data_IF_951776698162
#
_entry.id   IF_951776698162
#
_cell.length_a   1.000
_cell.length_b   1.000
_cell.length_c   1.000
_cell.angle_alpha   90.00
_cell.angle_beta   90.00
_cell.angle_gamma   90.00
#
_symmetry.space_group_name_H-M   'P 1'
#
loop_
_entity.id
_entity.type
_entity.pdbx_description
1 polymer ?
#
# COMPACT_ATOMS: atom_id res chain seq x y z
N UNK A 1 46.86 -34.75 16.07
CA UNK A 1 46.26 -34.04 17.12
C UNK A 1 46.21 -32.37 16.11
N UNK A 2 45.31 -32.32 14.98
CA UNK A 2 45.25 -31.26 14.45
C UNK A 2 43.51 -30.96 13.97
N UNK A 3 42.63 -30.29 13.89
CA UNK A 3 41.79 -29.94 13.08
C UNK A 3 40.26 -29.41 13.71
N UNK A 4 40.98 -28.03 13.91
CA UNK A 4 39.61 -26.68 14.03
C UNK A 4 40.25 -25.44 13.31
N UNK A 5 40.31 -25.30 12.05
CA UNK A 5 40.22 -24.07 11.51
C UNK A 5 39.55 -23.72 9.93
N UNK A 6 38.41 -24.00 9.78
CA UNK A 6 37.90 -24.67 8.55
C UNK A 6 36.14 -23.42 8.90
N UNK A 7 35.92 -23.05 9.99
CA UNK A 7 34.48 -22.20 10.25
C UNK A 7 34.55 -20.86 10.06
N UNK A 8 35.30 -19.76 10.10
CA UNK A 8 36.32 -18.72 10.12
C UNK A 8 35.17 -17.98 8.63
N UNK A 9 35.60 -18.55 8.01
CA UNK A 9 34.98 -18.17 6.21
C UNK A 9 33.79 -17.81 5.81
N UNK A 10 33.05 -18.76 6.34
CA UNK A 10 31.21 -18.48 5.50
C UNK A 10 30.59 -17.27 6.39
N UNK A 11 31.29 -16.61 7.31
CA UNK A 11 30.63 -15.51 8.21
C UNK A 11 30.98 -14.18 7.56
N UNK A 12 31.74 -13.85 6.02
CA UNK A 12 32.47 -12.82 5.91
C UNK A 12 31.36 -12.60 4.36
N UNK A 13 30.89 -13.73 3.84
CA UNK A 13 29.80 -13.61 2.98
C UNK A 13 28.86 -12.93 3.51
N UNK A 14 28.76 -13.07 4.06
CA UNK A 14 27.04 -12.59 4.63
C UNK A 14 27.17 -11.19 4.59
N UNK A 15 27.93 -10.42 4.59
CA UNK A 15 28.59 -8.69 5.07
C UNK A 15 28.40 -8.45 4.05
N UNK A 16 28.87 -8.49 2.58
CA UNK A 16 28.65 -7.91 1.69
C UNK A 16 27.34 -7.84 0.51
N UNK A 17 26.50 -8.70 1.28
CA UNK A 17 24.91 -8.64 0.46
C UNK A 17 24.18 -7.73 0.28
N UNK A 18 24.21 -6.39 1.72
CA UNK A 18 23.16 -5.66 1.74
C UNK A 18 23.91 -4.16 1.36
N UNK A 19 24.80 -4.15 0.21
CA UNK A 19 25.46 -2.53 0.01
C UNK A 19 24.72 -2.39 -1.63
N UNK A 20 23.70 -3.22 -2.41
CA UNK A 20 23.40 -3.45 -3.87
C UNK A 20 22.84 -2.11 -4.23
N UNK A 21 22.37 -0.69 -3.76
CA UNK A 21 21.49 -0.11 -3.37
C UNK A 21 22.03 1.37 -3.49
N UNK A 22 23.30 1.77 -3.76
CA UNK A 22 24.00 2.76 -4.13
C UNK A 22 24.47 3.32 -5.21
N UNK A 23 24.04 2.75 -6.04
CA UNK A 23 23.77 2.82 -7.22
C UNK A 23 22.88 3.40 -8.64
N UNK A 24 21.19 3.04 -8.00
CA UNK A 24 20.63 3.66 -8.70
C UNK A 24 20.69 4.76 -9.35
N UNK A 25 20.28 4.82 -10.77
CA UNK A 25 20.68 6.40 -10.85
C UNK A 25 20.54 7.73 -10.33
N UNK A 26 21.26 8.48 -10.26
CA UNK A 26 21.04 9.85 -10.04
C UNK A 26 19.45 10.97 -9.88
N UNK A 27 18.38 10.11 -11.16
CA UNK A 27 17.71 10.55 -11.56
C UNK A 27 16.63 9.62 -11.49
N UNK A 28 16.91 8.38 -10.48
CA UNK A 28 15.91 7.15 -10.16
C UNK A 28 15.26 7.46 -8.90
N UNK A 29 14.55 6.48 -8.66
CA UNK A 29 13.66 7.09 -7.52
C UNK A 29 12.44 5.72 -7.49
N UNK A 30 12.47 4.72 -6.21
CA UNK A 30 11.52 3.89 -6.09
C UNK A 30 10.84 4.00 -4.94
N UNK A 31 9.69 3.70 -4.67
CA UNK A 31 9.04 3.81 -3.65
C UNK A 31 7.34 3.15 -3.57
N UNK A 32 6.11 3.24 -2.78
CA UNK A 32 4.71 3.06 -2.73
C UNK A 32 4.07 4.61 -3.11
N UNK A 33 3.05 4.07 -3.84
CA UNK A 33 1.93 5.13 -4.34
C UNK A 33 0.88 5.28 -3.33
N UNK A 34 0.02 6.66 -3.30
CA UNK A 34 -0.90 6.96 -2.46
C UNK A 34 -2.38 6.63 -3.62
N UNK A 35 -1.83 5.48 -4.43
CA UNK A 35 -3.66 6.15 -5.55
C UNK A 35 -3.14 6.84 -6.51
N UNK A 36 -4.73 6.89 -6.97
CA UNK A 36 -4.52 8.17 -8.41
C UNK A 36 -3.72 9.37 -8.12
N UNK A 37 -3.41 10.13 -9.02
CA UNK A 37 -2.91 11.54 -8.78
C UNK A 37 -3.84 12.42 -8.32
N UNK A 38 -3.23 13.55 -7.72
CA UNK A 38 -4.46 14.41 -7.22
C UNK A 38 -4.57 15.38 -8.69
N UNK A 39 -5.70 16.40 -8.12
CA UNK A 39 -6.25 17.37 -9.35
C UNK A 39 -5.29 18.22 -9.15
N UNK A 40 -4.02 18.11 -9.39
CA UNK A 40 -2.91 19.22 -9.61
C UNK A 40 -1.93 18.26 -10.48
N UNK A 41 -1.92 17.12 -10.67
CA UNK A 41 -1.35 16.43 -11.20
C UNK A 41 0.31 15.71 -10.73
N UNK A 42 -0.24 15.46 -9.25
CA UNK A 42 0.79 15.32 -8.24
C UNK A 42 0.71 13.92 -8.37
N UNK A 43 1.64 12.73 -8.18
CA UNK A 43 1.31 11.47 -7.19
C UNK A 43 2.09 11.70 -5.82
N UNK A 44 2.07 11.02 -4.97
CA UNK A 44 2.43 10.73 -3.92
C UNK A 44 3.16 9.41 -3.63
N UNK A 45 4.31 9.35 -3.77
CA UNK A 45 5.62 8.67 -3.37
C UNK A 45 6.14 8.21 -1.91
N UNK A 46 5.81 7.14 -1.36
CA UNK A 46 5.94 7.46 0.22
C UNK A 46 7.61 6.16 0.23
N UNK A 47 8.47 6.15 0.47
CA UNK A 47 9.66 5.77 0.54
C UNK A 47 9.99 4.65 1.68
N UNK A 48 9.92 5.55 3.03
CA UNK A 48 10.10 5.20 4.43
C UNK A 48 8.82 5.98 5.16
N UNK A 49 8.36 5.98 6.02
CA UNK A 49 8.22 6.37 7.08
C UNK A 49 8.06 5.78 8.86
N UNK A 50 8.48 6.65 9.86
CA UNK A 50 8.58 5.80 11.14
C UNK A 50 7.16 4.95 11.80
N UNK A 51 6.35 5.44 10.43
CA UNK A 51 5.00 4.62 11.76
C UNK A 51 4.73 3.38 10.89
N UNK A 52 4.61 3.30 9.48
CA UNK A 52 4.16 2.29 8.66
C UNK A 52 5.51 1.94 7.67
N UNK A 53 6.51 2.19 8.13
CA UNK A 53 7.57 1.77 7.06
C UNK A 53 7.56 1.98 5.91
N UNK A 54 8.01 1.20 4.71
CA UNK A 54 7.46 1.10 3.62
C UNK A 54 6.14 1.66 2.98
N UNK A 55 5.44 1.48 3.72
CA UNK A 55 3.78 1.12 3.45
C UNK A 55 3.03 2.10 3.51
N UNK A 56 1.88 2.69 3.03
CA UNK A 56 0.74 3.44 2.98
C UNK A 56 -0.45 2.98 3.70
N UNK A 57 -0.92 3.53 4.67
CA UNK A 57 -1.88 2.52 5.17
C UNK A 57 -3.09 3.79 5.64
N UNK A 58 -4.33 3.66 4.98
CA UNK A 58 -5.36 4.49 6.09
C UNK A 58 -5.61 4.76 7.52
N UNK A 59 -5.74 5.95 8.07
CA UNK A 59 -5.40 6.56 9.39
C UNK A 59 -6.29 7.43 9.14
N UNK A 60 -7.62 7.54 10.12
CA UNK A 60 -8.33 8.49 10.33
C UNK A 60 -7.70 9.51 11.26
N UNK A 61 -6.60 9.08 11.92
CA UNK A 61 -6.00 10.27 13.12
C UNK A 61 -5.16 11.54 12.11
N UNK A 62 -5.73 12.62 12.91
CA UNK A 62 -5.31 14.06 11.87
C UNK A 62 -4.43 14.44 13.43
N UNK A 63 -4.11 13.85 14.55
CA UNK A 63 -3.33 14.35 15.36
C UNK A 63 -1.84 14.76 15.12
N UNK A 64 -1.80 15.71 15.88
CA UNK A 64 -0.07 16.44 15.64
C UNK A 64 1.10 15.04 16.08
N UNK A 65 2.16 15.02 15.54
CA UNK A 65 2.90 14.07 16.09
C UNK A 65 4.24 14.85 16.06
N UNK A 66 4.93 14.81 17.80
CA UNK A 66 6.25 15.19 17.64
C UNK A 66 7.15 14.35 17.13
N UNK A 67 8.14 14.58 16.27
CA UNK A 67 9.45 14.09 15.48
C UNK A 67 9.03 12.76 14.61
N UNK A 68 8.04 13.20 13.76
CA UNK A 68 7.06 12.60 13.24
C UNK A 68 7.77 12.72 11.41
N UNK A 69 9.08 11.78 11.10
CA UNK A 69 10.20 11.64 9.68
C UNK A 69 9.57 10.98 8.78
N UNK A 70 9.37 11.60 7.78
CA UNK A 70 9.11 10.32 6.08
C UNK A 70 9.77 11.49 5.19
N UNK A 71 9.71 9.77 4.51
CA UNK A 71 10.74 10.03 2.94
C UNK A 71 9.58 9.77 2.15
N UNK A 72 9.38 11.08 1.77
CA UNK A 72 8.29 11.11 0.96
C UNK A 72 8.47 12.21 -0.02
N UNK A 73 7.44 12.22 -1.50
CA UNK A 73 8.03 13.17 -2.46
C UNK A 73 6.07 13.24 -3.02
N UNK A 74 6.34 14.50 -3.97
CA UNK A 74 5.35 14.40 -4.94
C UNK A 74 6.23 14.23 -6.55
N UNK A 75 5.89 13.59 -7.27
CA UNK A 75 5.80 13.52 -8.61
C UNK A 75 4.84 14.76 -9.28
N UNK A 76 5.47 15.36 -10.03
CA UNK A 76 4.49 16.21 -11.07
C UNK A 76 4.00 15.80 -12.36
N UNK A 77 3.15 15.77 -12.52
CA UNK A 77 2.81 14.70 -14.04
C UNK A 77 2.81 15.56 -15.05
N UNK A 78 3.60 15.65 -16.32
CA UNK A 78 3.21 16.63 -17.44
C UNK A 78 2.35 15.58 -18.32
N UNK A 79 2.01 15.95 -19.40
CA UNK A 79 1.26 15.60 -20.32
C UNK A 79 2.61 14.54 -21.43
N UNK A 80 3.84 14.91 -20.78
CA UNK A 80 5.11 14.51 -21.73
C UNK A 80 5.23 12.66 -20.71
N UNK A 81 4.70 13.12 -19.17
CA UNK A 81 4.83 11.68 -19.06
C UNK A 81 4.70 10.86 -19.05
N UNK A 82 5.58 9.36 -18.93
CA UNK A 82 5.29 7.97 -19.93
C UNK A 82 5.19 7.20 -18.49
N UNK A 83 3.67 6.48 -18.56
CA UNK A 83 3.67 5.46 -17.74
C UNK A 83 3.03 4.27 -18.31
N UNK A 84 4.28 3.26 -17.92
CA UNK A 84 4.47 1.80 -18.13
C UNK A 84 3.54 1.00 -16.97
N UNK A 85 2.80 -0.18 -17.86
CA UNK A 85 1.91 -0.73 -16.94
C UNK A 85 1.47 -1.87 -17.54
N UNK A 86 1.72 -3.48 -17.28
CA UNK A 86 1.37 -4.16 -18.21
C UNK A 86 1.74 -4.74 -19.28
N UNK A 87 2.94 -4.30 -19.88
CA UNK A 87 3.76 -4.32 -21.05
C UNK A 87 2.85 -3.35 -21.90
N UNK A 88 2.23 -2.29 -21.51
CA UNK A 88 1.67 -1.04 -21.64
C UNK A 88 2.66 0.28 -21.47
N UNK A 89 2.41 1.12 -22.55
CA UNK A 89 3.58 2.49 -22.52
C UNK A 89 2.02 3.71 -22.69
N UNK A 90 1.47 4.44 -22.34
CA UNK A 90 0.47 5.49 -22.13
C UNK A 90 1.28 7.08 -21.51
N UNK A 91 1.23 7.89 -21.98
CA UNK A 91 1.41 9.47 -22.01
C UNK A 91 0.14 9.65 -21.04
N UNK A 92 0.85 10.89 -20.05
CA UNK A 92 -0.41 11.22 -18.97
C UNK A 92 -1.07 11.91 -19.75
N UNK A 93 -1.18 12.11 -20.59
CA UNK A 93 -2.71 12.72 -21.55
C UNK A 93 -3.55 11.26 -22.44
N UNK A 94 -2.78 10.66 -22.71
CA UNK A 94 -4.01 9.44 -22.96
C UNK A 94 -4.63 8.80 -21.38
N UNK A 95 -3.70 8.56 -20.72
CA UNK A 95 -4.02 8.43 -19.10
C UNK A 95 -5.48 9.55 -18.67
N UNK A 96 -5.32 10.53 -18.65
CA UNK A 96 -6.65 11.42 -18.41
C UNK A 96 -7.79 11.42 -19.01
N UNK A 97 -7.33 10.70 -20.30
CA UNK A 97 -8.57 10.83 -21.42
C UNK A 97 -8.94 9.35 -21.43
N UNK A 98 -9.03 8.49 -21.15
CA UNK A 98 -8.99 7.04 -20.73
C UNK A 98 -10.11 7.21 -19.39
N UNK A 99 -11.83 6.47 -20.20
CA UNK A 99 -12.85 6.50 -19.11
C UNK A 99 -12.64 5.89 -18.07
N UNK A 100 -11.51 4.61 -18.29
CA UNK A 100 -11.17 3.53 -17.30
C UNK A 100 -9.96 3.99 -16.75
N UNK A 101 -9.09 5.51 -16.37
CA UNK A 101 -7.75 5.90 -15.61
C UNK A 101 -7.62 5.99 -14.88
N UNK A 102 -9.02 5.68 -13.63
CA UNK A 102 -8.74 5.25 -12.47
C UNK A 102 -8.08 3.99 -11.69
N UNK A 103 -8.15 3.03 -12.82
CA UNK A 103 -8.08 1.66 -12.63
C UNK A 103 -6.67 1.52 -12.24
N UNK A 104 -5.59 2.60 -13.03
CA UNK A 104 -3.85 1.74 -12.98
C UNK A 104 -3.28 2.64 -11.77
N UNK A 105 -3.49 3.36 -10.99
CA UNK A 105 -3.31 3.80 -10.09
C UNK A 105 -3.98 3.49 -8.39
N UNK A 106 -3.00 1.90 -8.08
CA UNK A 106 -3.91 1.67 -6.74
C UNK A 106 -2.72 2.07 -5.10
N UNK A 107 -3.42 1.95 -4.37
CA UNK A 107 -2.87 2.77 -3.23
C UNK A 107 -1.40 1.00 -2.80
N UNK A 108 -0.30 1.71 -2.19
CA UNK A 108 0.19 0.79 -2.15
C UNK A 108 1.23 -0.39 -3.18
N UNK A 109 0.74 0.39 -4.43
CA UNK A 109 1.22 -0.45 -5.68
C UNK A 109 3.19 0.09 -5.82
N UNK A 110 4.14 -1.09 -6.24
CA UNK A 110 5.23 -0.43 -6.18
C UNK A 110 5.34 0.28 -7.50
N UNK A 111 6.55 1.12 -7.34
CA UNK A 111 6.56 1.74 -8.62
C UNK A 111 8.02 2.18 -8.74
N UNK A 112 8.82 2.53 -10.02
CA UNK A 112 10.04 2.83 -10.39
C UNK A 112 10.00 4.10 -10.88
N UNK A 113 10.29 5.13 -10.76
CA UNK A 113 10.59 6.31 -11.38
C UNK A 113 11.69 6.94 -11.74
N UNK A 114 11.68 7.21 -13.53
CA UNK A 114 13.25 8.47 -13.81
C UNK A 114 12.05 9.79 -13.61
N UNK A 115 13.33 10.76 -13.36
CA UNK A 115 12.42 12.12 -12.87
C UNK A 115 13.60 13.18 -14.13
N UNK A 116 13.39 14.34 -14.42
CA UNK A 116 14.18 15.38 -15.51
C UNK A 116 15.19 15.67 -14.52
N UNK A 117 15.41 15.71 -13.08
CA UNK A 117 16.45 16.15 -12.33
C UNK A 117 16.69 14.45 -11.06
N UNK A 118 17.89 15.20 -10.91
CA UNK A 118 18.51 14.13 -9.87
C UNK A 118 17.77 14.28 -8.61
N UNK A 119 17.75 13.04 -7.72
CA UNK A 119 16.64 13.20 -6.77
C UNK A 119 17.90 13.39 -5.59
N UNK A 120 17.29 14.56 -5.08
CA UNK A 120 17.84 14.67 -3.60
C UNK A 120 16.87 13.74 -2.23
N UNK A 121 17.72 12.48 -2.05
CA UNK A 121 16.91 11.56 -1.01
C UNK A 121 17.16 12.53 0.46
N UNK A 122 16.16 13.24 1.01
CA UNK A 122 15.76 13.92 1.83
C UNK A 122 14.61 13.69 3.47
N UNK A 123 15.47 13.04 4.46
CA UNK A 123 14.04 13.01 5.26
C UNK A 123 13.51 14.39 5.65
N UNK A 124 11.83 13.79 5.91
CA UNK A 124 11.55 15.79 6.16
C UNK A 124 10.44 15.50 7.15
N UNK A 125 10.48 16.02 8.24
CA UNK A 125 9.99 16.19 9.43
C UNK A 125 8.60 17.06 9.34
N UNK A 126 7.22 16.32 9.49
CA UNK A 126 6.03 16.51 9.32
C UNK A 126 5.67 16.68 11.05
N UNK A 127 4.60 17.47 11.10
CA UNK A 127 3.67 17.97 12.62
C UNK A 127 2.77 16.72 12.54
N UNK A 128 2.46 16.29 10.96
CA UNK A 128 0.88 15.09 11.06
C UNK A 128 1.48 14.10 10.10
N UNK A 129 0.83 13.55 10.21
CA UNK A 129 1.05 12.08 9.01
C UNK A 129 1.01 13.06 7.20
N UNK A 130 1.64 11.64 6.40
CA UNK A 130 1.42 12.01 5.17
C UNK A 130 0.34 12.42 4.51
N UNK A 131 -0.61 11.55 4.78
CA UNK A 131 -2.04 11.87 4.61
C UNK A 131 -2.52 12.95 4.63
N UNK A 132 -2.18 13.90 5.55
CA UNK A 132 -2.91 14.98 5.84
C UNK A 132 -1.96 16.35 5.77
N UNK A 133 -0.84 15.87 5.67
CA UNK A 133 0.37 17.70 5.68
C UNK A 133 0.82 17.25 4.39
N UNK A 134 0.81 16.62 3.13
CA UNK A 134 1.56 16.49 2.16
C UNK A 134 2.33 17.83 1.20
N UNK A 135 2.00 19.06 1.98
CA UNK A 135 2.69 20.06 1.23
C UNK A 135 3.88 20.30 1.49
N UNK A 136 4.21 19.91 2.26
CA UNK A 136 5.79 20.25 2.22
C UNK A 136 7.09 19.13 1.76
N UNK A 137 6.16 18.40 1.17
CA UNK A 137 7.26 17.48 0.35
C UNK A 137 7.83 17.93 -0.65
N UNK A 138 9.58 17.55 -1.01
CA UNK A 138 9.54 17.59 -1.98
C UNK A 138 8.72 17.35 -3.60
N UNK A 139 9.51 18.38 -4.73
CA UNK A 139 8.42 18.14 -5.86
C UNK A 139 9.52 17.66 -6.89
N UNK A 140 9.41 16.57 -7.76
CA UNK A 140 10.24 16.27 -9.07
C UNK A 140 9.58 16.12 -10.10
N UNK A 141 9.69 16.15 -11.39
CA UNK A 141 9.18 16.13 -12.46
C UNK A 141 9.42 14.77 -12.83
N UNK A 142 8.60 13.99 -13.51
CA UNK A 142 8.64 12.78 -13.49
C UNK A 142 8.50 12.59 -15.15
N UNK A 143 9.65 11.78 -15.22
CA UNK A 143 9.36 11.41 -16.89
C UNK A 143 9.24 10.24 -17.51
N UNK A 144 9.42 9.23 -16.57
CA UNK A 144 9.03 7.54 -16.92
C UNK A 144 8.46 7.24 -15.51
N UNK A 145 7.03 6.78 -15.08
CA UNK A 145 6.99 5.62 -13.77
C UNK A 145 6.41 3.93 -14.60
N UNK A 146 7.12 3.40 -14.01
CA UNK A 146 7.04 2.16 -13.95
C UNK A 146 6.13 1.41 -13.10
N UNK A 147 4.90 1.17 -13.37
CA UNK A 147 4.20 0.34 -12.11
C UNK A 147 4.06 -0.85 -12.06
N UNK A 148 4.52 -1.38 -11.46
CA UNK A 148 4.79 -3.25 -10.96
C UNK A 148 3.05 -3.44 -10.67
N UNK A 149 3.03 -4.95 -10.74
CA UNK A 149 1.60 -5.39 -10.18
C UNK A 149 1.30 -5.48 -9.14
N UNK A 150 0.17 -4.91 -9.20
CA UNK A 150 -0.69 -4.31 -8.33
C UNK A 150 -1.18 -5.89 -7.22
N UNK A 151 -0.91 -6.28 -5.89
CA UNK A 151 -1.04 -7.33 -5.43
C UNK A 151 -2.60 -7.30 -4.37
N UNK A 152 -2.71 -8.52 -3.66
CA UNK A 152 -3.67 -8.44 -2.66
C UNK A 152 -3.13 -8.13 -1.21
N UNK A 153 -1.81 -8.48 -1.34
CA UNK A 153 -1.18 -7.98 -0.19
C UNK A 153 -0.98 -6.97 0.16
N UNK A 154 -0.65 -6.12 -1.12
CA UNK A 154 -0.38 -4.72 -1.40
C UNK A 154 -1.68 -3.54 -0.75
N UNK A 155 -3.27 -4.68 -1.34
CA UNK A 155 -4.46 -4.41 -0.95
C UNK A 155 -4.84 -4.27 0.69
N UNK A 156 -4.45 -5.31 1.66
CA UNK A 156 -4.79 -5.79 2.74
C UNK A 156 -3.58 -4.83 3.44
N UNK A 157 -2.32 -4.28 3.47
CA UNK A 157 -1.74 -3.62 4.02
C UNK A 157 -2.26 -2.56 3.91
N UNK A 158 -2.90 -1.56 3.05
CA UNK A 158 -3.55 -0.64 2.76
C UNK A 158 -4.20 -0.56 3.86
N UNK A 159 -5.55 -1.27 3.85
CA UNK A 159 -6.08 -1.44 4.79
C UNK A 159 -5.88 -1.97 6.31
N UNK A 160 -5.12 -2.53 6.80
CA UNK A 160 -4.54 -2.50 8.10
C UNK A 160 -4.54 -1.77 9.24
N UNK A 161 -4.65 -1.63 10.34
CA UNK A 161 -4.97 -0.28 11.27
C UNK A 161 -3.37 -0.39 11.15
N UNK A 162 -3.39 1.16 12.13
CA UNK A 162 -1.80 1.47 12.49
C UNK A 162 -2.05 1.47 14.11
N UNK A 163 -3.16 1.07 15.01
CA UNK A 163 -3.36 0.71 16.10
C UNK A 163 -3.69 -0.27 16.50
N UNK A 164 -1.71 -0.57 17.95
CA UNK A 164 -1.92 -1.92 18.17
C UNK A 164 -3.30 -2.13 19.15
N UNK A 165 -3.92 -3.47 18.96
CA UNK A 165 -5.15 -3.98 19.33
C UNK A 165 -6.68 -3.39 18.78
N UNK A 166 -6.18 -2.78 17.53
CA UNK A 166 -7.28 -2.75 16.49
C UNK A 166 -7.27 -3.70 15.32
N UNK A 167 -8.59 -3.85 15.00
CA UNK A 167 -9.06 -4.99 13.75
C UNK A 167 -9.57 -4.59 12.81
N UNK A 168 -9.04 -4.54 11.34
CA UNK A 168 -10.03 -4.45 10.48
C UNK A 168 -9.92 -5.64 9.88
N UNK A 169 -11.83 -5.81 9.44
CA UNK A 169 -12.41 -6.45 8.75
C UNK A 169 -12.81 -6.28 7.62
N UNK A 170 -12.60 -7.17 6.61
CA UNK A 170 -13.23 -6.76 4.80
C UNK A 170 -13.93 -7.74 4.58
N UNK A 171 -15.02 -7.65 3.91
CA UNK A 171 -15.28 -8.47 2.92
C UNK A 171 -15.27 -7.99 2.11
N UNK A 172 -15.00 -9.03 0.48
CA UNK A 172 -14.08 -8.89 -0.28
C UNK A 172 -15.63 -9.46 -1.48
N UNK A 173 -16.74 -8.60 -1.87
CA UNK A 173 -17.45 -9.08 -3.10
C UNK A 173 -17.43 -9.17 -4.49
N UNK A 174 -17.22 -10.22 -5.11
CA UNK A 174 -17.57 -10.06 -6.26
C UNK A 174 -18.65 -9.13 -6.75
N UNK A 175 -19.09 -8.02 -7.69
CA UNK A 175 -19.86 -7.57 -8.44
C UNK A 175 -20.04 -7.24 -9.66
N UNK A 176 -20.87 -7.58 -10.12
CA UNK A 176 -21.11 -7.66 -11.32
C UNK A 176 -21.48 -6.00 -12.17
N UNK A 177 -22.10 -5.62 -10.86
CA UNK A 177 -23.14 -4.54 -10.87
C UNK A 177 -22.39 -3.39 -10.11
N UNK A 178 -21.15 -3.73 -9.47
CA UNK A 178 -20.69 -2.38 -8.79
C UNK A 178 -21.89 -2.47 -7.61
N UNK A 179 -22.90 -2.98 -7.10
CA UNK A 179 -23.55 -2.75 -6.19
C UNK A 179 -23.14 -3.61 -4.86
N UNK A 180 -23.17 -3.13 -3.91
CA UNK A 180 -22.31 -3.92 -2.57
C UNK A 180 -24.10 -4.51 -1.77
N UNK A 181 -24.41 -5.50 -2.06
CA UNK A 181 -25.32 -6.58 -1.18
C UNK A 181 -24.88 -6.00 -0.05
N UNK A 182 -25.42 -5.41 1.66
CA UNK A 182 -25.28 -5.23 2.34
C UNK A 182 -25.57 -6.79 2.66
N UNK A 183 -24.59 -7.63 3.36
CA UNK A 183 -25.01 -9.00 3.82
C UNK A 183 -25.69 -8.35 5.41
N UNK A 184 -26.87 -9.03 4.89
CA UNK A 184 -27.65 -8.33 6.23
C UNK A 184 -27.53 -9.20 7.36
N UNK A 185 -26.94 -9.87 7.96
CA UNK A 185 -26.52 -10.73 8.83
C UNK A 185 -25.43 -11.10 9.62
N UNK A 186 -25.00 -9.98 9.63
CA UNK A 186 -23.36 -9.58 10.80
C UNK A 186 -23.87 -8.74 11.67
N UNK A 187 -25.10 -7.47 11.68
CA UNK A 187 -24.97 -6.49 12.60
C UNK A 187 -24.90 -7.12 14.02
N UNK A 188 -25.33 -8.26 14.70
CA UNK A 188 -25.26 -8.77 15.49
C UNK A 188 -23.69 -9.48 16.09
N UNK A 189 -22.72 -9.87 15.40
CA UNK A 189 -21.44 -10.12 15.43
C UNK A 189 -20.30 -8.56 15.88
N UNK A 190 -20.83 -8.10 14.86
CA UNK A 190 -20.70 -6.63 15.12
C UNK A 190 -20.89 -5.70 16.28
N UNK A 191 -22.37 -5.77 16.97
CA UNK A 191 -22.30 -5.48 18.10
C UNK A 191 -21.76 -5.91 19.42
N UNK A 192 -21.55 -7.18 19.16
CA UNK A 192 -20.52 -8.12 20.35
C UNK A 192 -19.05 -7.18 20.17
N UNK A 193 -18.48 -7.51 18.99
CA UNK A 193 -16.99 -6.96 18.58
C UNK A 193 -16.53 -5.54 19.09
N UNK A 194 -17.70 -4.83 18.77
CA UNK A 194 -17.57 -2.95 19.01
C UNK A 194 -17.15 -2.77 20.60
N UNK A 195 -18.02 -4.00 21.30
CA UNK A 195 -18.19 -3.93 23.05
C UNK A 195 -17.01 -3.82 23.70
N UNK A 196 -15.85 -4.90 23.32
CA UNK A 196 -14.98 -4.96 23.89
C UNK A 196 -13.46 -5.34 22.92
N UNK A 197 -14.07 -4.85 21.57
CA UNK A 197 -12.57 -4.94 20.90
C UNK A 197 -12.57 -4.09 19.71
N UNK A 198 -11.78 -3.15 19.17
CA UNK A 198 -11.88 -1.96 18.40
C UNK A 198 -11.86 -2.61 16.70
N UNK A 199 -12.82 -3.17 16.79
CA UNK A 199 -13.24 -3.64 15.10
C UNK A 199 -13.47 -2.64 13.98
N UNK A 200 -13.33 -2.33 13.79
CA UNK A 200 -14.05 -2.03 12.29
C UNK A 200 -14.26 -2.94 10.92
N UNK A 201 -15.32 -2.81 10.30
CA UNK A 201 -15.99 -3.42 9.31
C UNK A 201 -16.31 -3.00 8.07
N UNK A 202 -15.39 -3.20 6.94
CA UNK A 202 -15.71 -2.79 5.73
C UNK A 202 -16.22 -3.50 4.60
N UNK A 203 -17.55 -3.48 3.46
CA UNK A 203 -17.31 -4.08 2.58
C UNK A 203 -16.74 -3.55 1.19
N UNK A 204 -16.06 -4.13 0.74
CA UNK A 204 -15.36 -3.45 -0.54
C UNK A 204 -15.91 -4.82 -1.70
N UNK A 205 -16.53 -3.97 -2.98
CA UNK A 205 -16.31 -4.51 -4.25
C UNK A 205 -15.53 -4.59 -4.90
N UNK A 206 -14.95 -6.00 -5.43
CA UNK A 206 -14.39 -6.34 -6.57
C UNK A 206 -14.82 -6.62 -7.60
N UNK A 207 -14.41 -5.55 -8.84
CA UNK A 207 -14.75 -5.71 -10.31
C UNK A 207 -14.12 -7.09 -11.00
N UNK A 208 -14.46 -7.63 -12.52
CA UNK A 208 -13.44 -8.09 -12.61
C UNK A 208 -12.07 -7.42 -13.08
N UNK A 209 -11.78 -6.07 -13.38
CA UNK A 209 -10.78 -5.69 -13.49
C UNK A 209 -9.84 -5.53 -12.87
N UNK A 210 -10.45 -5.79 -11.46
CA UNK A 210 -9.24 -5.78 -10.33
C UNK A 210 -7.85 -6.53 -10.75
N UNK A 211 -6.88 -5.71 -10.28
CA UNK A 211 -5.76 -7.01 -10.47
C UNK A 211 -5.60 -8.30 -9.87
N UNK A 212 -6.41 -8.46 -8.58
CA UNK A 212 -6.17 -9.19 -7.92
C UNK A 212 -7.76 -9.93 -7.82
N UNK A 213 -8.65 -10.06 -9.20
CA UNK A 213 -10.04 -10.45 -8.85
C UNK A 213 -9.91 -12.09 -9.05
N UNK A 214 -9.06 -12.63 -9.58
CA UNK A 214 -8.59 -14.21 -9.87
C UNK A 214 -8.17 -14.76 -8.12
N UNK A 215 -8.13 -13.94 -6.93
CA UNK A 215 -7.86 -14.05 -5.88
C UNK A 215 -9.27 -14.34 -5.26
N UNK A 216 -10.32 -13.76 -5.58
CA UNK A 216 -11.80 -13.37 -4.41
C UNK A 216 -13.08 -14.40 -5.58
N UNK A 217 -12.32 -15.46 -5.97
CA UNK A 217 -13.37 -15.85 -7.38
C UNK A 217 -14.47 -16.67 -6.42
N UNK A 218 -14.48 -17.04 -5.24
CA UNK A 218 -15.95 -17.52 -4.87
C UNK A 218 -16.89 -17.36 -3.95
N UNK A 219 -17.09 -15.85 -3.94
CA UNK A 219 -18.49 -15.27 -3.31
C UNK A 219 -17.66 -14.06 -2.12
N UNK A 220 -18.48 -14.00 -1.24
CA UNK A 220 -17.77 -13.34 0.12
C UNK A 220 -16.46 -13.48 0.50
N UNK A 221 -15.72 -13.15 0.62
CA UNK A 221 -14.24 -13.64 1.06
C UNK A 221 -14.15 -12.46 2.07
N UNK A 222 -13.58 -13.26 3.43
CA UNK A 222 -13.70 -12.18 4.75
C UNK A 222 -12.26 -12.34 4.86
N UNK A 223 -11.14 -10.73 4.80
CA UNK A 223 -10.11 -11.09 6.09
C UNK A 223 -10.06 -9.92 7.08
N UNK A 224 -9.59 -10.41 7.83
CA UNK A 224 -9.30 -10.19 9.34
C UNK A 224 -7.84 -9.74 9.35
N UNK A 225 -7.73 -8.51 9.42
CA UNK A 225 -6.00 -7.56 9.59
C UNK A 225 -6.34 -7.36 11.11
N UNK A 226 -4.73 -7.17 11.71
CA UNK A 226 -4.41 -6.86 12.34
C UNK A 226 -3.09 -5.30 12.11
N UNK A 227 -2.50 -4.70 13.04
CA UNK A 227 -1.36 -3.86 12.61
C UNK A 227 -0.25 -4.09 11.77
N UNK A 228 0.14 -5.88 11.72
CA UNK A 228 1.14 -6.01 11.67
C UNK A 228 0.87 -7.63 10.73
N UNK A 229 -0.32 -8.16 10.06
CA UNK A 229 -0.67 -9.52 9.63
C UNK A 229 -2.29 -9.49 9.69
N UNK A 230 -2.24 -10.34 7.89
CA UNK A 230 -3.32 -10.98 8.04
C UNK A 230 -3.45 -11.98 8.79
N UNK A 231 -4.31 -11.70 9.36
CA UNK A 231 -4.98 -13.21 10.47
C UNK A 231 -5.77 -14.29 10.28
N UNK A 232 -6.76 -13.44 9.29
CA UNK A 232 -7.56 -14.97 8.82
C UNK A 232 -8.09 -14.36 6.90
N UNK A 233 -8.06 -14.87 6.51
CA UNK A 233 -8.64 -14.97 5.33
C UNK A 233 -9.61 -15.97 4.59
N UNK A 234 -10.95 -16.20 4.51
CA UNK A 234 -11.63 -17.42 4.66
C UNK A 234 -13.23 -16.83 3.85
N UNK A 235 -13.98 -17.92 3.05
CA UNK A 235 -15.18 -17.99 2.76
C UNK A 235 -15.92 -18.40 3.42
N UNK A 236 -15.77 -18.65 4.80
CA UNK A 236 -16.82 -18.73 5.85
C UNK A 236 -16.76 -17.86 7.06
N UNK A 237 -17.97 -17.09 6.74
CA UNK A 237 -18.23 -16.06 8.02
C UNK A 237 -17.98 -17.13 8.96
N UNK A 238 -18.10 -18.14 9.90
CA UNK A 238 -18.30 -18.72 10.90
C UNK A 238 -16.81 -18.59 11.64
N UNK A 239 -15.85 -18.95 10.71
CA UNK A 239 -14.26 -18.84 11.09
C UNK A 239 -13.82 -17.22 11.27
N UNK A 240 -14.72 -16.00 10.77
CA UNK A 240 -14.45 -14.65 11.91
C UNK A 240 -14.98 -14.60 13.00
N UNK A 241 -16.29 -15.00 13.36
CA UNK A 241 -16.64 -15.22 14.68
C UNK A 241 -16.03 -15.98 15.64
N UNK A 242 -15.01 -17.34 15.07
CA UNK A 242 -14.81 -18.48 16.14
C UNK A 242 -13.38 -17.64 15.96
N UNK A 243 -12.67 -16.88 15.38
CA UNK A 243 -11.27 -16.35 15.86
C UNK A 243 -11.46 -14.94 16.82
N UNK A 244 -13.00 -14.66 16.76
CA UNK A 244 -12.96 -13.54 17.98
C UNK A 244 -13.58 -14.16 19.15
N UNK A 245 -14.20 -15.31 19.13
CA UNK A 245 -14.53 -15.96 20.14
C UNK A 245 -13.72 -16.25 21.43
N UNK A 246 -12.09 -16.44 20.38
CA UNK A 246 -11.59 -17.23 20.76
C UNK A 246 -10.69 -16.30 22.30
N UNK A 247 -10.70 -14.82 21.74
CA UNK A 247 -9.70 -13.44 22.54
C UNK A 247 -10.50 -13.39 23.60
#
# INVERSE_FOLDING_TARGET
MMRYFWFSGAIALMLTACQADEESGKNEMSGKISGSPDFFNRLLILKEDQLTGGNIRITPDRHQREDYHTKAYHLFLTDETEIVANDRSYSFDEYKAEEDSETLFFPNQTVSVTTAEEVETTTTELDRYLTFNPALLPVYEAKTIELQPYTLDDFFTYHMPVKDNKFQILTLNISESGEIQAGTDLEGVIEHLASGELADWDTVGISEESPFYDEVTDGPVHAVLNDSEVLLFTDDQNDVIDLFAQR
#
